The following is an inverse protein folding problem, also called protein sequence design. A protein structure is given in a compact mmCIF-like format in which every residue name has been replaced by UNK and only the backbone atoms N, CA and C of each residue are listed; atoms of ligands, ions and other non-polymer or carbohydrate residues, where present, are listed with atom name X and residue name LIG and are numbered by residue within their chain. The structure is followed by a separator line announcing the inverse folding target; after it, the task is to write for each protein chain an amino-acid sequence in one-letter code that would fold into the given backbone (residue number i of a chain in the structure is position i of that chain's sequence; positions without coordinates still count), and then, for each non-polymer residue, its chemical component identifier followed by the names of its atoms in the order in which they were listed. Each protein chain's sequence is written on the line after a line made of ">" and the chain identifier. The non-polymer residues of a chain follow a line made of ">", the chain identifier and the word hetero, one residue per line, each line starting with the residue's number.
data_IF_190321814296
#
_entry.id   IF_190321814296
#
_cell.length_a   1.000
_cell.length_b   1.000
_cell.length_c   1.000
_cell.angle_alpha   90.00
_cell.angle_beta   90.00
_cell.angle_gamma   90.00
#
_symmetry.space_group_name_H-M   'P 1'
#
loop_
_entity.id
_entity.type
_entity.pdbx_description
1 polymer ?
#
# COMPACT_ATOMS: atom_id res chain seq x y z
N UNK A 1 -23.47 39.99 35.40
CA UNK A 1 -22.90 38.88 35.03
C UNK A 1 -22.54 38.61 33.86
N UNK A 2 -21.47 38.41 33.53
CA UNK A 2 -21.21 37.50 31.70
C UNK A 2 -21.42 36.07 31.76
N UNK A 3 -21.54 35.56 30.76
CA UNK A 3 -20.74 33.91 30.88
C UNK A 3 -21.35 34.19 29.25
N UNK A 4 -19.93 33.76 28.79
CA UNK A 4 -19.71 33.73 27.47
C UNK A 4 -19.60 32.97 26.84
N UNK A 5 -20.49 32.83 25.65
CA UNK A 5 -20.73 31.41 24.93
C UNK A 5 -19.22 31.25 24.48
N UNK A 6 -18.49 29.95 24.41
CA UNK A 6 -17.49 29.64 24.17
C UNK A 6 -17.80 28.37 22.86
N UNK A 7 -18.18 28.49 21.84
CA UNK A 7 -18.44 27.95 20.39
C UNK A 7 -16.94 28.55 19.37
N UNK A 8 -16.20 27.74 20.28
CA UNK A 8 -15.01 27.85 19.12
C UNK A 8 -14.42 26.60 18.49
N UNK A 9 -14.83 26.48 17.12
CA UNK A 9 -13.51 26.35 16.15
C UNK A 9 -12.99 25.10 16.10
N UNK A 10 -13.81 24.05 15.46
CA UNK A 10 -13.58 22.78 14.65
C UNK A 10 -13.63 23.32 13.13
N UNK A 11 -12.91 24.08 12.93
CA UNK A 11 -12.70 24.01 11.39
C UNK A 11 -11.37 24.05 11.20
N UNK A 12 -10.69 23.28 10.95
CA UNK A 12 -9.52 22.92 10.24
C UNK A 12 -8.87 21.72 10.31
N UNK A 13 -9.89 20.64 9.73
CA UNK A 13 -9.72 19.66 9.03
C UNK A 13 -9.73 19.78 7.09
N UNK A 14 -8.98 20.52 6.61
CA UNK A 14 -8.97 20.94 5.53
C UNK A 14 -7.49 20.47 5.10
N UNK A 15 -7.53 19.06 5.51
CA UNK A 15 -6.70 18.19 4.32
C UNK A 15 -7.22 17.12 3.57
N UNK A 16 -8.05 17.52 2.58
CA UNK A 16 -8.66 17.00 1.17
C UNK A 16 -7.49 16.18 0.70
N UNK A 17 -6.72 15.61 1.89
CA UNK A 17 -5.23 14.49 1.09
C UNK A 17 -6.20 13.49 0.40
N UNK A 18 -5.66 13.75 -0.87
CA UNK A 18 -5.77 12.42 -1.82
C UNK A 18 -5.99 11.35 -0.95
N UNK A 19 -6.84 10.86 -0.66
CA UNK A 19 -6.91 9.15 -0.44
C UNK A 19 -6.51 7.50 -1.42
N UNK A 20 -5.43 7.24 -1.31
CA UNK A 20 -5.31 6.05 -2.21
C UNK A 20 -6.18 5.32 -2.32
N UNK A 21 -6.35 4.56 -3.33
CA UNK A 21 -7.39 3.72 -3.55
C UNK A 21 -6.99 2.45 -3.26
N UNK A 22 -7.30 1.22 -1.94
CA UNK A 22 -6.66 0.10 -1.50
C UNK A 22 -7.98 -1.07 -1.40
N UNK A 23 -7.34 -2.12 -2.55
CA UNK A 23 -8.19 -3.30 -3.04
C UNK A 23 -8.33 -3.74 -1.81
N UNK A 24 -9.18 -4.34 -1.53
CA UNK A 24 -9.24 -5.84 -0.35
C UNK A 24 -8.94 -6.84 -0.84
N UNK A 25 -8.24 -7.55 0.27
CA UNK A 25 -7.87 -8.55 -0.11
C UNK A 25 -8.90 -9.85 -0.11
N UNK A 26 -9.17 -10.31 -1.50
CA UNK A 26 -10.03 -11.23 -2.05
C UNK A 26 -9.41 -12.74 -2.31
N UNK A 27 -8.22 -12.88 -1.61
CA UNK A 27 -8.17 -14.52 -1.87
C UNK A 27 -9.04 -15.33 -0.50
N UNK A 28 -9.49 -16.62 -0.94
CA UNK A 28 -10.28 -17.12 0.22
C UNK A 28 -9.25 -18.42 1.03
N UNK A 29 -7.68 -18.00 0.69
CA UNK A 29 -7.13 -19.02 1.24
C UNK A 29 -6.45 -18.55 2.82
N UNK A 30 -6.83 -19.04 3.79
CA UNK A 30 -7.14 -19.07 5.18
C UNK A 30 -5.89 -19.00 5.83
N UNK A 31 -4.85 -19.81 5.06
CA UNK A 31 -3.42 -19.04 5.69
C UNK A 31 -3.21 -18.11 5.06
N UNK A 32 -3.14 -17.14 3.96
CA UNK A 32 -3.04 -16.08 3.78
C UNK A 32 -3.45 -14.89 4.63
N UNK A 33 -4.67 -15.02 4.31
CA UNK A 33 -5.57 -14.20 5.06
C UNK A 33 -5.11 -13.82 6.82
N UNK A 34 -4.72 -15.71 7.42
CA UNK A 34 -4.38 -15.37 8.42
C UNK A 34 -3.07 -14.89 9.18
N UNK A 35 -1.99 -15.31 7.97
CA UNK A 35 -0.78 -13.92 7.74
C UNK A 35 -0.74 -12.94 7.80
N UNK A 36 -2.06 -12.08 6.64
CA UNK A 36 -1.99 -10.51 6.92
C UNK A 36 -2.90 -10.20 7.74
N UNK A 37 -3.96 -11.09 8.93
CA UNK A 37 -4.59 -10.35 9.50
C UNK A 37 -3.44 -9.49 10.54
N UNK A 38 -4.14 -8.13 10.81
CA UNK A 38 -3.15 -7.01 11.25
C UNK A 38 -1.90 -6.93 10.54
N UNK A 39 -1.77 -7.19 9.79
CA UNK A 39 -0.35 -6.16 8.38
C UNK A 39 -1.23 -5.15 7.71
N UNK A 40 -0.72 -3.95 7.72
CA UNK A 40 -1.09 -2.95 7.04
C UNK A 40 -0.32 -2.41 5.78
N UNK A 41 -0.34 -1.42 5.18
CA UNK A 41 0.81 -0.71 4.12
C UNK A 41 -0.11 0.66 3.73
N UNK A 42 0.69 1.64 3.40
CA UNK A 42 0.18 2.71 2.89
C UNK A 42 0.90 3.38 1.55
N UNK A 43 0.99 3.99 0.66
CA UNK A 43 1.91 4.46 -0.67
C UNK A 43 1.81 5.91 -0.36
N UNK A 44 3.15 6.70 -0.48
CA UNK A 44 3.44 7.88 -0.82
C UNK A 44 4.38 8.09 -1.70
N UNK A 45 4.23 8.96 -2.75
CA UNK A 45 5.33 9.34 -3.70
C UNK A 45 6.22 7.77 -4.02
N UNK A 46 5.81 6.93 -4.59
CA UNK A 46 6.64 5.90 -4.90
C UNK A 46 6.50 4.68 -4.07
N UNK A 47 6.63 5.19 -2.94
CA UNK A 47 6.87 4.34 -1.12
C UNK A 47 5.93 3.12 -1.15
N UNK A 48 5.95 2.16 -0.61
CA UNK A 48 5.16 1.32 0.13
C UNK A 48 5.94 1.52 1.66
N UNK A 49 4.79 1.81 2.25
CA UNK A 49 5.41 1.68 3.63
C UNK A 49 4.56 0.28 4.23
N UNK A 50 4.95 -0.74 4.55
CA UNK A 50 4.16 -1.60 5.59
C UNK A 50 4.72 -2.00 6.78
N UNK A 51 3.83 -2.42 7.39
CA UNK A 51 3.58 -2.05 9.04
C UNK A 51 2.83 -4.17 9.22
N UNK A 52 4.01 -4.58 10.22
CA UNK A 52 3.44 -5.97 10.72
C UNK A 52 2.97 -5.77 12.08
N UNK A 53 1.93 -5.62 12.18
CA UNK A 53 1.29 -5.49 13.84
C UNK A 53 0.53 -7.28 13.50
N UNK A 54 0.71 -7.64 13.14
CA UNK A 54 0.63 -9.26 12.97
C UNK A 54 0.84 -10.43 13.77
N UNK A 55 0.23 -11.68 13.57
CA UNK A 55 0.75 -12.52 14.52
C UNK A 55 2.21 -13.11 14.44
N UNK A 56 2.56 -13.05 12.53
CA UNK A 56 3.47 -13.65 12.48
C UNK A 56 4.41 -12.95 11.90
N UNK A 57 5.74 -13.35 12.01
CA UNK A 57 6.97 -12.41 11.18
C UNK A 57 6.73 -13.21 9.56
N UNK A 58 6.70 -12.09 8.89
CA UNK A 58 6.04 -12.08 7.57
C UNK A 58 7.89 -12.43 6.51
N UNK A 59 7.91 -13.16 5.33
CA UNK A 59 8.87 -13.73 4.62
C UNK A 59 8.89 -12.90 3.30
N UNK A 60 8.04 -13.40 2.67
CA UNK A 60 7.91 -12.39 1.21
C UNK A 60 6.87 -11.86 1.07
N UNK A 61 6.91 -10.43 1.16
CA UNK A 61 5.71 -9.88 0.63
C UNK A 61 5.65 -8.74 -0.27
N UNK A 62 4.61 -9.12 -1.89
CA UNK A 62 4.42 -7.88 -2.78
C UNK A 62 3.13 -7.38 -2.62
N UNK A 63 3.57 -6.37 -2.77
CA UNK A 63 2.14 -5.31 -3.43
C UNK A 63 2.09 -4.75 -4.47
N UNK A 64 1.17 -5.11 -5.17
CA UNK A 64 1.12 -4.77 -7.04
C UNK A 64 0.52 -3.06 -6.56
N UNK A 65 0.80 -2.28 -8.06
CA UNK A 65 -0.08 -0.99 -8.23
C UNK A 65 -0.33 -1.56 -9.78
N UNK A 66 -2.14 -0.99 -9.87
CA UNK A 66 -2.66 -0.89 -11.17
C UNK A 66 -3.31 0.48 -11.42
N UNK A 67 -3.46 1.31 -12.49
CA UNK A 67 -4.15 2.06 -12.85
C UNK A 67 -5.22 1.93 -13.28
N UNK A 68 -6.49 2.91 -12.63
CA UNK A 68 -7.76 2.69 -13.46
C UNK A 68 -8.11 2.89 -14.40
N UNK A 69 -6.85 4.26 -14.95
CA UNK A 69 -6.76 4.67 -16.06
C UNK A 69 -6.24 4.32 -17.62
N UNK A 70 -4.97 3.08 -17.06
CA UNK A 70 -4.12 2.82 -17.83
C UNK A 70 -4.44 1.25 -17.17
N UNK A 71 -4.41 0.39 -18.21
CA UNK A 71 -4.77 -0.87 -18.19
C UNK A 71 -3.14 -2.10 -18.22
N UNK A 72 -2.59 -1.22 -18.94
CA UNK A 72 -0.89 -1.46 -19.00
C UNK A 72 -0.28 -0.99 -17.76
N UNK A 73 -0.20 -0.33 -17.20
CA UNK A 73 0.76 0.34 -16.19
C UNK A 73 0.30 -0.94 -15.06
N UNK A 74 1.55 -1.53 -14.52
CA UNK A 74 1.82 -2.40 -13.61
C UNK A 74 2.89 -1.80 -12.44
N UNK A 75 2.75 -1.84 -11.32
CA UNK A 75 4.05 -1.26 -10.41
C UNK A 75 3.97 -2.39 -9.36
N UNK A 76 4.97 -2.70 -9.36
CA UNK A 76 5.63 -4.02 -7.69
C UNK A 76 6.37 -3.11 -6.54
N UNK A 77 5.94 -3.09 -5.30
CA UNK A 77 6.97 -3.33 -4.37
C UNK A 77 7.00 -4.64 -3.46
N UNK A 78 8.34 -4.84 -3.65
CA UNK A 78 9.06 -6.42 -3.12
C UNK A 78 9.38 -6.11 -1.60
N UNK A 79 9.42 -7.16 -0.82
CA UNK A 79 9.69 -6.85 0.36
C UNK A 79 9.92 -8.68 0.61
N UNK A 80 11.66 -8.74 0.53
CA UNK A 80 12.24 -10.07 0.54
C UNK A 80 13.14 -10.81 1.88
N UNK A 81 13.31 -9.39 2.57
CA UNK A 81 14.29 -9.91 3.89
C UNK A 81 13.50 -9.98 4.72
N UNK A 82 12.53 -10.33 5.17
CA UNK A 82 11.13 -10.41 6.10
C UNK A 82 11.15 -9.10 6.51
N UNK A 83 10.37 -9.04 7.15
CA UNK A 83 9.71 -8.15 8.27
C UNK A 83 8.71 -8.78 9.81
N UNK A 84 9.33 -8.30 10.68
CA UNK A 84 9.60 -9.24 12.27
C UNK A 84 7.60 -8.46 12.40
N UNK A 85 7.33 -9.21 13.62
CA UNK A 85 6.28 -8.37 14.54
C UNK A 85 6.84 -7.56 14.76
N UNK A 86 6.00 -6.37 14.90
CA UNK A 86 6.00 -4.74 15.28
C UNK A 86 6.50 -4.01 14.37
N UNK A 87 7.18 -4.80 12.93
CA UNK A 87 8.14 -4.02 12.37
C UNK A 87 7.49 -3.05 11.21
N UNK A 88 8.22 -1.96 10.49
CA UNK A 88 7.42 -1.33 9.49
C UNK A 88 8.60 -1.30 8.72
N UNK A 89 8.76 -1.52 7.82
CA UNK A 89 9.68 -1.56 5.68
C UNK A 89 9.19 -0.85 5.34
N UNK A 90 10.11 -0.44 4.25
CA UNK A 90 9.54 0.18 3.02
C UNK A 90 10.54 -0.40 1.64
N UNK A 91 9.57 -0.12 0.81
CA UNK A 91 10.09 -0.28 -0.50
C UNK A 91 9.67 0.41 -1.37
N UNK A 92 10.19 0.97 -2.70
CA UNK A 92 10.17 1.50 -3.79
C UNK A 92 9.36 0.71 -4.22
N UNK A 93 8.19 1.46 -5.38
CA UNK A 93 7.22 0.73 -6.14
C UNK A 93 8.48 0.68 -7.33
N UNK A 94 8.94 -0.36 -8.32
CA UNK A 94 9.11 -0.26 -9.83
C UNK A 94 7.80 0.01 -10.36
N UNK A 95 7.93 0.73 -11.35
CA UNK A 95 6.58 0.98 -12.42
C UNK A 95 7.19 0.18 -13.49
N UNK A 96 6.17 -0.53 -14.66
CA UNK A 96 6.63 -1.03 -15.80
C UNK A 96 5.06 -0.78 -16.61
N UNK A 97 5.14 -0.70 -17.85
CA UNK A 97 3.88 -0.52 -19.25
C UNK A 97 4.56 -1.27 -20.25
N UNK A 98 3.05 -1.21 -21.22
CA UNK A 98 3.08 -1.81 -22.33
C UNK A 98 2.82 -3.62 -21.87
N UNK A 99 2.56 -4.29 -23.05
CA UNK A 99 2.29 -6.09 -23.24
C UNK A 99 3.34 -6.99 -23.67
N UNK A 100 3.80 -7.73 -23.06
CA UNK A 100 4.42 -9.49 -23.62
C UNK A 100 5.95 -8.48 -24.00
N UNK A 101 6.27 -8.87 -24.96
CA UNK A 101 7.99 -8.32 -25.19
C UNK A 101 8.44 -6.52 -25.69
N UNK A 102 7.21 -5.70 -25.12
CA UNK A 102 7.04 -4.28 -25.34
C UNK A 102 7.05 -3.77 -23.74
N UNK A 103 7.22 -4.82 -22.96
CA UNK A 103 7.11 -3.97 -21.28
C UNK A 103 8.66 -3.37 -21.12
N UNK A 104 8.29 -2.20 -20.56
CA UNK A 104 9.46 -1.22 -20.61
C UNK A 104 9.29 -0.38 -19.15
N UNK A 105 9.88 0.00 -18.33
CA UNK A 105 10.00 0.61 -17.11
C UNK A 105 9.46 2.42 -17.26
N UNK A 106 8.70 2.83 -16.20
CA UNK A 106 8.20 3.82 -16.52
C UNK A 106 8.55 4.85 -15.21
N UNK A 107 9.20 5.81 -15.67
CA UNK A 107 9.84 6.78 -14.27
C UNK A 107 8.54 7.03 -13.34
N UNK A 108 8.49 7.17 -12.22
CA UNK A 108 7.73 7.55 -11.26
C UNK A 108 6.78 9.09 -11.96
N UNK A 109 7.66 9.89 -12.42
CA UNK A 109 6.56 11.67 -13.14
C UNK A 109 6.25 11.27 -14.18
N UNK A 110 6.06 9.76 -14.51
CA UNK A 110 5.25 9.58 -16.04
C UNK A 110 4.06 9.05 -15.29
N UNK A 111 3.67 8.29 -13.65
CA UNK A 111 2.80 7.50 -13.54
C UNK A 111 1.65 8.90 -12.87
N UNK A 112 0.51 8.90 -12.89
CA UNK A 112 -0.37 9.20 -12.48
C UNK A 112 -1.15 8.56 -11.26
N UNK A 113 0.12 8.94 -9.82
CA UNK A 113 0.12 8.12 -8.58
C UNK A 113 -1.63 7.89 -7.93
N UNK A 114 -2.53 9.12 -8.57
CA UNK A 114 -4.01 9.37 -7.64
C UNK A 114 -4.71 8.26 -8.45
N UNK A 115 -4.38 7.57 -9.48
CA UNK A 115 -4.84 6.35 -10.27
C UNK A 115 -4.85 5.51 -9.75
N UNK A 116 -3.46 5.17 -8.96
CA UNK A 116 -3.97 3.82 -8.49
C UNK A 116 -4.45 2.72 -8.05
N UNK A 117 -4.00 1.82 -7.74
CA UNK A 117 -5.05 0.82 -7.14
C UNK A 117 -4.13 -0.24 -6.81
N UNK A 118 -3.70 -0.08 -5.44
CA UNK A 118 -2.81 -0.95 -4.68
C UNK A 118 -3.79 -2.37 -4.06
N UNK A 119 -2.61 -3.34 -4.45
CA UNK A 119 -3.57 -4.55 -4.12
C UNK A 119 -2.07 -5.42 -2.86
N UNK A 120 -2.33 -6.39 -1.83
CA UNK A 120 -1.43 -7.26 -1.82
C UNK A 120 -1.52 -8.61 -2.60
N UNK A 121 -0.29 -9.17 -3.59
CA UNK A 121 -0.39 -10.30 -4.21
C UNK A 121 0.06 -11.25 -3.50
N UNK A 122 1.14 -11.22 -2.70
CA UNK A 122 1.95 -12.16 -2.63
C UNK A 122 2.38 -11.82 -0.66
N UNK A 123 1.77 -13.29 -0.21
CA UNK A 123 2.34 -12.81 1.33
C UNK A 123 2.60 -14.11 1.93
N UNK A 124 3.94 -14.41 2.46
CA UNK A 124 4.54 -15.48 2.95
C UNK A 124 4.83 -15.28 4.54
N UNK A 125 4.70 -16.69 5.44
CA UNK A 125 5.24 -16.45 6.61
C UNK A 125 6.52 -16.88 7.18
N UNK A 126 7.69 -15.98 7.59
CA UNK A 126 8.83 -16.28 8.17
C UNK A 126 9.04 -18.16 8.24
N UNK A 127 10.19 -18.73 7.65
CA UNK A 127 10.17 -19.96 7.87
C UNK A 127 11.67 -19.95 8.83
N UNK A 128 11.43 -20.20 9.73
CA UNK A 128 12.58 -20.50 10.59
C UNK A 128 13.16 -21.49 10.03
#
# INVERSE_FOLDING_TARGET
>A
MKKIIFVSMLAACGFSGYGQTYQPITSKNKTYLETLKGVSYTYKQGVVTLKNNGRYALGTVSITASSKVDSTLFGIALFEDGIDKGETAKSEVYFTTGRGKKVHEVPLKQVDQKKLVLSFDKATRAVK
#
